data_IF_010029685251
#
_entry.id   IF_010029685251
#
_cell.length_a   1.000
_cell.length_b   1.000
_cell.length_c   1.000
_cell.angle_alpha   90.00
_cell.angle_beta   90.00
_cell.angle_gamma   90.00
#
_symmetry.space_group_name_H-M   'P 1'
#
loop_
_entity.id
_entity.type
_entity.pdbx_description
1 polymer ?
#
# COMPACT_ATOMS: atom_id res chain seq x y z
N UNK A 1 46.98 -0.73 -44.91
CA UNK A 1 47.04 -0.09 -43.91
C UNK A 1 45.94 0.54 -43.10
N UNK A 2 44.62 -0.17 -42.14
CA UNK A 2 43.63 0.25 -41.30
C UNK A 2 43.37 1.59 -41.10
N UNK A 3 42.22 1.99 -41.32
CA UNK A 3 41.49 3.01 -40.42
C UNK A 3 40.38 2.79 -39.56
N UNK A 4 40.07 2.28 -38.91
CA UNK A 4 38.95 2.11 -38.24
C UNK A 4 38.82 3.18 -36.65
N UNK A 5 38.05 4.43 -37.52
CA UNK A 5 37.28 5.19 -36.75
C UNK A 5 36.18 4.92 -36.16
N UNK A 6 36.62 3.98 -35.04
CA UNK A 6 35.62 3.87 -33.95
C UNK A 6 34.97 5.13 -33.65
N UNK A 7 34.44 6.01 -33.45
CA UNK A 7 33.97 7.39 -32.83
C UNK A 7 33.63 7.30 -31.49
N UNK A 8 34.75 8.03 -30.60
CA UNK A 8 34.95 8.51 -28.74
C UNK A 8 33.41 9.00 -28.90
N UNK A 9 32.64 9.70 -29.68
CA UNK A 9 31.61 10.49 -29.15
C UNK A 9 30.58 9.66 -28.75
N UNK A 10 30.22 8.62 -29.74
CA UNK A 10 29.16 7.51 -29.93
C UNK A 10 28.94 6.50 -28.20
N UNK A 11 30.44 6.41 -27.95
CA UNK A 11 30.47 5.43 -26.66
C UNK A 11 30.44 6.95 -25.31
N UNK A 12 30.50 8.26 -25.73
CA UNK A 12 30.42 8.70 -24.37
C UNK A 12 28.71 8.77 -24.73
N UNK A 13 27.94 8.91 -25.35
CA UNK A 13 26.58 9.37 -25.60
C UNK A 13 25.75 8.39 -24.76
N UNK A 14 26.08 7.08 -25.16
CA UNK A 14 25.64 5.44 -24.79
C UNK A 14 26.18 5.64 -23.43
N UNK A 15 27.02 6.02 -22.74
CA UNK A 15 27.34 6.07 -21.26
C UNK A 15 26.54 7.26 -20.15
N UNK A 16 26.21 7.95 -21.21
CA UNK A 16 25.00 9.14 -20.39
C UNK A 16 24.05 9.07 -20.27
N UNK A 17 23.43 8.00 -21.74
CA UNK A 17 22.07 7.85 -21.92
C UNK A 17 21.82 6.13 -21.24
N UNK A 18 22.21 6.26 -19.85
CA UNK A 18 22.06 4.61 -19.64
C UNK A 18 20.71 4.88 -18.68
N UNK A 19 19.19 5.00 -19.28
CA UNK A 19 17.80 5.18 -19.00
C UNK A 19 17.83 3.97 -17.28
N UNK A 20 18.40 2.83 -18.12
CA UNK A 20 18.09 1.59 -17.07
C UNK A 20 18.77 1.93 -15.73
N UNK A 21 19.64 2.41 -15.70
CA UNK A 21 20.57 3.03 -14.43
C UNK A 21 20.07 4.19 -14.15
N UNK A 22 19.59 5.33 -14.28
CA UNK A 22 19.12 6.24 -13.86
C UNK A 22 17.93 6.32 -13.29
N UNK A 23 16.62 5.30 -14.33
CA UNK A 23 15.86 5.12 -13.29
C UNK A 23 15.41 4.02 -12.08
N UNK A 24 17.27 2.88 -12.07
CA UNK A 24 17.18 2.50 -11.00
C UNK A 24 15.48 1.33 -11.06
N UNK A 25 16.01 1.10 -12.52
CA UNK A 25 14.96 0.14 -13.26
C UNK A 25 15.01 -1.74 -12.75
N UNK A 26 15.81 -1.96 -11.43
CA UNK A 26 15.95 -3.37 -10.73
C UNK A 26 14.71 -2.84 -9.70
N UNK A 27 15.17 -1.59 -8.82
CA UNK A 27 14.12 -1.02 -8.02
C UNK A 27 12.82 -0.69 -8.44
N UNK A 28 12.36 -0.54 -9.75
CA UNK A 28 11.02 0.30 -9.81
C UNK A 28 10.53 -1.19 -9.89
N UNK A 29 11.03 -2.43 -11.16
CA UNK A 29 10.83 -3.69 -11.05
C UNK A 29 10.06 -4.27 -10.13
N UNK A 30 11.25 -4.45 -8.72
CA UNK A 30 11.06 -4.69 -7.38
C UNK A 30 9.66 -4.26 -6.76
N UNK A 31 9.90 -3.07 -7.03
CA UNK A 31 8.43 -1.90 -6.55
C UNK A 31 6.94 -2.73 -7.15
N UNK A 32 7.35 -2.53 -8.54
CA UNK A 32 5.92 -2.72 -8.95
C UNK A 32 5.50 -4.37 -9.16
N UNK A 33 6.59 -5.60 -8.64
CA UNK A 33 6.39 -6.88 -8.64
C UNK A 33 5.37 -7.12 -7.46
N UNK A 34 6.04 -6.39 -6.30
CA UNK A 34 5.71 -6.20 -4.72
C UNK A 34 3.99 -5.63 -4.46
N UNK A 35 3.81 -4.61 -5.52
CA UNK A 35 2.96 -4.25 -5.35
C UNK A 35 1.90 -4.91 -6.66
N UNK A 36 2.40 -5.53 -7.06
CA UNK A 36 1.03 -6.66 -8.35
C UNK A 36 0.95 -7.70 -7.63
N UNK A 37 1.80 -8.73 -6.83
CA UNK A 37 1.34 -9.34 -5.96
C UNK A 37 0.97 -9.33 -4.62
N UNK A 38 1.13 -7.80 -4.03
CA UNK A 38 0.02 -7.83 -3.10
C UNK A 38 -1.37 -7.56 -3.79
N UNK A 39 -1.65 -6.70 -4.35
CA UNK A 39 -2.97 -6.60 -5.52
C UNK A 39 -3.83 -8.23 -5.97
N UNK A 40 -2.42 -9.29 -6.51
CA UNK A 40 -3.26 -10.51 -7.25
C UNK A 40 -3.12 -11.40 -5.43
N UNK A 41 -2.41 -11.40 -4.60
CA UNK A 41 -3.07 -11.71 -3.48
C UNK A 41 -4.36 -11.56 -2.46
N UNK A 42 -4.83 -10.40 -2.88
CA UNK A 42 -6.01 -9.89 -2.51
C UNK A 42 -7.11 -10.07 -3.37
N UNK A 43 -7.10 -10.35 -4.30
CA UNK A 43 -8.34 -10.76 -5.22
C UNK A 43 -8.33 -12.75 -5.50
N UNK A 44 -7.20 -13.08 -5.18
CA UNK A 44 -7.21 -14.62 -5.12
C UNK A 44 -7.26 -14.93 -3.81
N UNK A 45 -8.48 -15.77 -3.61
CA UNK A 45 -8.73 -16.34 -2.05
C UNK A 45 -7.38 -17.17 -1.66
N UNK A 46 -6.25 -16.79 -1.09
CA UNK A 46 -5.28 -17.53 -0.34
C UNK A 46 -6.27 -19.06 0.24
N UNK A 47 -5.72 -20.05 -0.86
CA UNK A 47 -6.58 -21.62 0.05
C UNK A 47 -5.06 -21.86 1.13
N UNK A 48 -5.84 -21.09 2.04
CA UNK A 48 -4.63 -21.21 3.17
C UNK A 48 -5.06 -22.61 3.69
N UNK A 49 -4.21 -23.49 3.93
CA UNK A 49 -3.80 -24.93 4.67
C UNK A 49 -4.21 -25.12 5.75
N UNK A 50 -4.82 -24.21 6.09
CA UNK A 50 -5.68 -24.21 7.88
C UNK A 50 -6.61 -23.66 7.89
N UNK A 51 -7.99 -24.08 7.85
CA UNK A 51 -8.86 -23.33 8.61
C UNK A 51 -8.84 -22.81 10.64
N UNK A 52 -7.87 -22.26 10.20
CA UNK A 52 -7.88 -21.87 12.01
C UNK A 52 -8.99 -20.93 12.13
N UNK A 53 -10.12 -21.03 12.96
CA UNK A 53 -11.39 -20.47 12.87
C UNK A 53 -10.98 -19.21 13.80
N UNK A 54 -11.65 -18.23 14.24
CA UNK A 54 -12.23 -17.01 14.84
C UNK A 54 -11.28 -17.57 16.49
N UNK A 55 -12.71 -18.28 16.30
CA UNK A 55 -12.59 -18.82 17.96
C UNK A 55 -11.07 -19.86 18.18
N UNK A 56 -10.99 -20.32 17.18
CA UNK A 56 -9.23 -21.36 17.42
C UNK A 56 -8.03 -20.46 17.91
N UNK A 57 -8.09 -18.77 16.56
CA UNK A 57 -6.98 -17.99 16.77
C UNK A 57 -7.17 -17.91 18.51
N UNK A 58 -8.73 -17.05 18.95
CA UNK A 58 -8.63 -16.17 20.02
C UNK A 58 -8.24 -17.53 21.26
N UNK A 59 -8.58 -18.79 21.00
CA UNK A 59 -8.45 -19.64 22.23
C UNK A 59 -7.00 -19.62 22.20
N UNK A 60 -6.03 -19.66 21.06
CA UNK A 60 -4.37 -19.97 21.02
C UNK A 60 -3.84 -18.64 21.50
N UNK A 61 -4.49 -17.33 21.34
CA UNK A 61 -3.70 -16.23 21.77
C UNK A 61 -4.27 -16.01 23.06
N UNK A 62 -4.90 -16.41 23.82
CA UNK A 62 -5.42 -15.91 25.20
C UNK A 62 -6.32 -14.63 25.33
N UNK A 63 -6.83 -14.47 24.20
CA UNK A 63 -7.24 -13.13 24.30
C UNK A 63 -8.97 -13.70 24.60
N UNK A 64 -8.75 -12.19 25.90
CA UNK A 64 -10.75 -12.00 26.46
C UNK A 64 -11.25 -11.04 25.31
N UNK A 65 -12.23 -11.34 25.48
CA UNK A 65 -13.22 -10.54 24.71
C UNK A 65 -13.31 -9.25 24.86
N UNK A 66 -12.93 -8.40 25.62
CA UNK A 66 -12.85 -7.29 26.20
C UNK A 66 -11.43 -6.54 25.79
N UNK A 67 -10.36 -7.43 25.63
CA UNK A 67 -9.47 -7.11 24.66
C UNK A 67 -9.49 -6.76 23.12
N UNK A 68 -9.97 -7.83 22.80
CA UNK A 68 -10.46 -7.31 21.59
C UNK A 68 -11.30 -6.25 20.89
N UNK A 69 -12.62 -5.69 22.36
CA UNK A 69 -13.29 -4.40 21.81
C UNK A 69 -11.87 -3.09 21.81
N UNK A 70 -11.61 -3.25 22.73
CA UNK A 70 -10.19 -2.48 23.19
C UNK A 70 -9.38 -2.05 21.80
N UNK A 71 -8.73 -3.09 21.01
CA UNK A 71 -8.03 -2.99 19.98
C UNK A 71 -8.91 -2.45 19.10
N UNK A 72 -10.05 -3.29 18.95
CA UNK A 72 -10.66 -2.48 17.18
C UNK A 72 -10.86 -1.44 17.78
N UNK A 73 -11.40 -0.74 18.88
CA UNK A 73 -11.88 0.98 19.04
C UNK A 73 -10.29 1.29 18.77
N UNK A 74 -9.38 1.10 18.91
CA UNK A 74 -7.83 1.61 19.09
C UNK A 74 -7.58 2.07 17.24
N UNK A 75 -7.78 0.77 16.77
CA UNK A 75 -7.38 0.48 15.13
C UNK A 75 -8.32 0.93 14.52
N UNK A 76 -9.64 1.43 14.42
CA UNK A 76 -10.43 2.48 14.14
C UNK A 76 -9.72 3.81 14.12
N UNK A 77 -10.01 4.24 15.29
CA UNK A 77 -9.09 5.46 15.39
C UNK A 77 -7.79 6.00 14.88
N UNK A 78 -6.95 4.37 14.95
CA UNK A 78 -5.67 4.95 14.56
C UNK A 78 -5.84 5.15 12.69
N UNK A 79 -7.22 4.39 12.65
CA UNK A 79 -7.04 4.23 11.09
C UNK A 79 -7.20 6.10 10.20
N UNK A 80 -8.70 6.79 11.49
CA UNK A 80 -8.84 7.80 11.23
C UNK A 80 -8.01 9.10 11.08
N UNK A 81 -7.13 8.65 12.37
CA UNK A 81 -6.14 9.55 12.34
C UNK A 81 -5.29 9.51 10.54
N UNK A 82 -4.66 8.26 10.14
CA UNK A 82 -4.21 8.25 9.03
C UNK A 82 -4.86 9.23 8.02
N UNK A 83 -6.35 8.74 7.84
CA UNK A 83 -7.04 9.18 7.17
C UNK A 83 -6.96 10.76 7.00
N UNK A 84 -7.21 11.54 8.17
CA UNK A 84 -7.36 12.84 8.51
C UNK A 84 -5.49 13.20 7.98
N UNK A 85 -4.53 12.50 8.47
CA UNK A 85 -3.15 12.79 7.95
C UNK A 85 -2.92 12.96 6.48
N UNK A 86 -3.66 11.81 5.72
CA UNK A 86 -3.84 12.01 4.48
C UNK A 86 -4.59 13.33 3.92
N UNK A 87 -5.57 13.56 4.19
CA UNK A 87 -5.92 14.78 3.77
C UNK A 87 -5.71 16.19 4.03
N UNK A 88 -4.59 16.40 5.31
CA UNK A 88 -3.72 17.09 5.63
C UNK A 88 -2.93 17.13 4.50
N UNK A 89 -1.91 16.31 4.19
CA UNK A 89 -1.13 16.26 3.20
C UNK A 89 -1.19 16.38 1.94
N UNK A 90 -2.51 16.12 1.75
CA UNK A 90 -3.31 16.50 0.06
C UNK A 90 -3.67 18.08 0.37
N UNK A 91 -3.76 18.65 1.26
CA UNK A 91 -3.99 20.16 0.91
C UNK A 91 -2.92 20.74 1.18
N UNK A 92 -2.00 20.39 1.89
CA UNK A 92 -0.57 20.71 1.50
C UNK A 92 0.34 20.47 0.52
N UNK A 93 0.44 19.20 -0.36
CA UNK A 93 0.30 19.07 -1.55
C UNK A 93 -0.22 20.38 -2.55
N UNK A 94 -1.45 20.34 -2.58
CA UNK A 94 -2.23 21.45 -3.11
C UNK A 94 -1.62 22.16 -2.73
N UNK A 95 -1.41 22.84 -2.14
CA UNK A 95 -1.00 24.26 -1.59
C UNK A 95 0.71 24.41 -2.59
N UNK A 96 1.47 23.77 -1.74
CA UNK A 96 2.87 23.55 -3.10
C UNK A 96 2.96 23.30 -4.41
N UNK A 97 1.59 22.88 -5.26
CA UNK A 97 1.26 23.06 -6.59
C UNK A 97 1.15 24.14 -6.67
N UNK A 98 0.11 25.03 -6.13
CA UNK A 98 0.58 26.81 -6.47
C UNK A 98 1.68 27.25 -6.29
N UNK A 99 2.74 26.69 -5.50
CA UNK A 99 3.72 27.87 -5.75
C UNK A 99 5.28 27.41 -6.43
N UNK A 100 4.38 26.53 -7.34
CA UNK A 100 5.60 25.88 -8.53
C UNK A 100 6.26 25.03 -8.39
N UNK A 101 6.59 24.18 -6.77
CA UNK A 101 7.52 23.46 -6.29
C UNK A 101 6.90 21.97 -6.82
N UNK A 102 7.25 21.91 -8.06
CA UNK A 102 6.77 20.69 -8.55
C UNK A 102 7.11 18.97 -7.95
N UNK A 103 8.60 19.49 -7.49
CA UNK A 103 9.33 18.18 -6.67
C UNK A 103 9.03 18.08 -5.49
N UNK A 104 8.48 18.67 -4.70
CA UNK A 104 7.93 18.75 -2.90
C UNK A 104 6.73 18.32 -3.38
N UNK A 105 6.01 18.99 -4.36
CA UNK A 105 4.69 18.34 -4.67
C UNK A 105 4.57 16.87 -5.08
N UNK A 106 5.38 16.18 -5.52
CA UNK A 106 5.71 15.21 -5.75
C UNK A 106 5.79 14.12 -4.86
N UNK A 107 6.89 14.61 -3.82
CA UNK A 107 7.19 14.05 -2.77
C UNK A 107 6.09 13.95 -2.12
N UNK A 108 5.38 14.84 -1.30
CA UNK A 108 4.19 14.49 -0.62
C UNK A 108 2.94 13.91 -1.05
N UNK A 109 2.57 13.96 -2.08
CA UNK A 109 1.81 13.34 -3.45
C UNK A 109 2.22 11.66 -3.05
N UNK A 110 3.72 11.35 -2.72
CA UNK A 110 4.00 9.95 -2.41
C UNK A 110 3.83 9.53 -0.73
N UNK A 111 4.17 10.23 -0.10
CA UNK A 111 3.68 10.18 1.11
C UNK A 111 2.28 10.49 1.35
N UNK A 112 1.52 10.71 0.99
CA UNK A 112 0.10 10.68 0.97
C UNK A 112 -0.33 9.29 0.55
N UNK A 113 0.07 8.98 -0.33
CA UNK A 113 -0.65 7.61 -1.10
C UNK A 113 0.17 6.55 0.17
N UNK A 114 1.44 6.24 0.92
CA UNK A 114 1.87 5.86 1.77
C UNK A 114 0.76 5.87 2.72
N UNK A 115 0.07 6.74 3.37
CA UNK A 115 -0.63 7.16 4.71
C UNK A 115 -2.28 6.48 4.21
N UNK A 116 -2.44 6.80 2.88
CA UNK A 116 -3.53 6.12 2.37
C UNK A 116 -3.69 4.52 2.41
N UNK A 117 -2.51 3.73 2.02
CA UNK A 117 -2.25 2.10 2.41
C UNK A 117 -2.51 2.08 3.30
N UNK A 118 -1.51 2.75 4.75
CA UNK A 118 -2.11 2.22 5.90
C UNK A 118 -3.01 2.77 6.61
N UNK A 119 -3.82 3.99 6.25
CA UNK A 119 -5.60 4.27 6.62
C UNK A 119 -6.30 2.70 6.31
N UNK A 120 -6.16 2.40 4.95
CA UNK A 120 -6.56 0.98 4.59
C UNK A 120 -6.39 -0.26 5.02
N UNK A 121 -5.21 -0.31 5.00
CA UNK A 121 -4.75 -1.34 5.99
C UNK A 121 -5.70 -1.42 7.52
N UNK A 122 -5.33 -0.51 7.76
CA UNK A 122 -6.17 -0.20 9.90
C UNK A 122 -7.96 -0.57 9.55
N UNK A 123 -8.12 -0.05 8.68
CA UNK A 123 -9.78 -0.04 8.00
C UNK A 123 -9.79 -1.56 8.12
N UNK A 124 -9.51 -2.09 7.26
CA UNK A 124 -9.37 -4.10 6.69
C UNK A 124 -9.44 -4.59 8.35
N UNK A 125 -8.25 -4.41 8.90
CA UNK A 125 -7.69 -5.61 10.40
C UNK A 125 -9.13 -5.08 11.36
N UNK A 126 -9.86 -3.73 11.33
CA UNK A 126 -11.28 -3.62 11.61
C UNK A 126 -11.83 -4.24 11.63
N UNK A 127 -12.43 -3.98 10.29
CA UNK A 127 -13.32 -5.26 9.26
C UNK A 127 -13.07 -6.18 9.62
N UNK A 128 -12.14 -7.24 10.39
CA UNK A 128 -11.65 -8.79 10.14
C UNK A 128 -12.13 -8.75 11.12
N UNK A 129 -11.44 -8.13 12.94
CA UNK A 129 -12.04 -8.49 13.97
C UNK A 129 -13.69 -8.20 14.17
N UNK A 130 -14.39 -7.10 13.40
CA UNK A 130 -15.47 -7.21 13.69
C UNK A 130 -16.69 -8.06 13.12
N UNK A 131 -16.31 -8.49 11.71
CA UNK A 131 -16.57 -9.88 10.83
C UNK A 131 -16.37 -11.13 11.64
N UNK A 132 -15.65 -11.27 12.82
CA UNK A 132 -15.20 -12.41 13.23
C UNK A 132 -14.64 -13.84 12.16
N UNK A 133 -14.00 -13.07 11.08
CA UNK A 133 -13.56 -14.01 10.24
C UNK A 133 -12.62 -13.73 9.72
N UNK A 134 -11.42 -14.60 10.10
CA UNK A 134 -9.92 -14.31 9.25
C UNK A 134 -9.67 -14.71 7.95
N UNK A 135 -9.95 -14.64 6.55
CA UNK A 135 -9.89 -14.43 5.36
C UNK A 135 -11.17 -13.71 4.65
N UNK A 136 -11.85 -12.26 4.94
CA UNK A 136 -12.50 -11.91 4.28
C UNK A 136 -12.13 -11.46 3.26
N UNK A 137 -12.94 -11.48 1.60
CA UNK A 137 -12.17 -10.92 0.18
C UNK A 137 -12.75 -9.44 0.58
N UNK A 138 -12.00 -8.89 -0.33
CA UNK A 138 -11.97 -7.36 -0.08
C UNK A 138 -13.51 -7.17 -1.20
N UNK A 139 -13.92 -8.08 -1.78
CA UNK A 139 -15.58 -7.79 -2.33
C UNK A 139 -16.47 -7.59 -1.12
N UNK A 140 -16.06 -8.54 -0.60
CA UNK A 140 -17.29 -8.40 1.24
C UNK A 140 -16.97 -7.26 1.91
N UNK A 141 -15.21 -6.77 1.94
CA UNK A 141 -15.07 -5.63 2.67
C UNK A 141 -15.82 -4.51 2.08
N UNK A 142 -15.75 -4.44 0.78
CA UNK A 142 -15.98 -2.83 0.41
C UNK A 142 -17.46 -3.43 -0.15
N UNK A 143 -18.00 -3.79 -0.07
CA UNK A 143 -19.74 -4.20 0.42
C UNK A 143 -20.45 -3.56 1.04
N UNK A 144 -20.07 -4.67 2.76
CA UNK A 144 -20.35 -5.03 3.76
C UNK A 144 -19.69 -3.59 4.84
N UNK A 145 -18.53 -2.89 4.78
CA UNK A 145 -17.67 -2.43 5.30
C UNK A 145 -17.94 -0.66 4.79
N UNK A 146 -18.20 -0.54 3.74
CA UNK A 146 -17.97 0.89 2.66
C UNK A 146 -19.36 1.23 2.27
N UNK A 147 -20.03 0.13 1.73
CA UNK A 147 -21.14 0.28 1.20
C UNK A 147 -22.13 0.33 2.20
N UNK A 148 -21.72 -0.33 3.31
CA UNK A 148 -23.07 -1.01 4.34
C UNK A 148 -23.96 -1.68 3.63
N UNK A 149 -24.00 -2.12 2.75
CA UNK A 149 -24.76 -3.24 2.34
C UNK A 149 -25.10 -4.51 2.93
N UNK A 150 -26.35 -4.55 3.49
CA UNK A 150 -27.05 -6.00 4.49
C UNK A 150 -26.65 -7.02 4.09
N UNK A 151 -26.36 -8.45 4.70
CA UNK A 151 -26.11 -9.62 4.15
C UNK A 151 -27.74 -9.69 3.75
#
# INVERSE_FOLDING_TARGET
MKKKSSSRIGRVFKSVINVRYWADWDRVKAFTTSLYNGIVRMFVPSKTTSDETFDQAIARLNITETDLDLKQKALFQLSMVMVAAAALILFYTGYQLFWGSFKAALISLVVMMIALVLAFRYHFWYFQIKKRKLGCTYEEWYKQGLLGEKE
#
